data_IF_945706307566
#
_entry.id   IF_945706307566
#
_cell.length_a   1.000
_cell.length_b   1.000
_cell.length_c   1.000
_cell.angle_alpha   90.00
_cell.angle_beta   90.00
_cell.angle_gamma   90.00
#
_symmetry.space_group_name_H-M   'P 1'
#
loop_
_entity.id
_entity.type
_entity.pdbx_description
1 polymer ?
#
# COMPACT_ATOMS: atom_id res chain seq x y z
N UNK A 1 7.16 -23.45 -13.03
CA UNK A 1 5.40 -23.54 -13.13
C UNK A 1 4.96 -21.76 -13.68
N UNK A 2 4.38 -22.68 -15.29
CA UNK A 2 4.14 -21.17 -16.01
C UNK A 2 2.52 -20.75 -15.36
N UNK A 3 2.79 -19.52 -15.18
CA UNK A 3 1.56 -18.39 -14.98
C UNK A 3 0.83 -18.48 -16.05
N UNK A 4 -0.59 -19.63 -16.61
CA UNK A 4 -1.57 -19.01 -17.91
C UNK A 4 -1.59 -17.47 -17.67
N UNK A 5 -1.32 -17.08 -18.60
CA UNK A 5 -2.27 -15.37 -18.80
C UNK A 5 -3.41 -16.13 -19.41
N UNK A 6 -4.69 -15.57 -18.70
CA UNK A 6 -5.98 -15.49 -19.47
C UNK A 6 -6.01 -15.46 -20.73
N UNK A 7 -6.16 -16.28 -21.65
CA UNK A 7 -6.09 -16.29 -23.27
C UNK A 7 -7.28 -15.02 -23.30
N UNK A 8 -7.32 -13.74 -23.29
CA UNK A 8 -8.54 -12.90 -23.38
C UNK A 8 -7.52 -11.37 -24.06
N UNK A 9 -6.42 -11.05 -24.00
CA UNK A 9 -5.84 -9.98 -24.32
C UNK A 9 -5.15 -9.82 -25.99
N UNK A 10 -5.66 -10.48 -26.83
CA UNK A 10 -5.41 -10.24 -28.28
C UNK A 10 -6.91 -9.87 -29.15
N UNK A 11 -6.54 -8.09 -29.28
CA UNK A 11 -7.42 -7.62 -29.93
C UNK A 11 -7.77 -6.13 -29.80
N UNK A 12 -6.79 -5.23 -30.00
CA UNK A 12 -6.92 -4.38 -30.27
C UNK A 12 -8.33 -3.98 -31.35
N UNK A 13 -9.38 -3.67 -30.71
CA UNK A 13 -10.20 -3.23 -31.38
C UNK A 13 -10.45 -1.94 -31.08
N UNK A 14 -10.03 -0.40 -32.07
CA UNK A 14 -10.52 0.40 -31.52
C UNK A 14 -11.41 1.27 -31.09
N UNK A 15 -11.34 0.98 -29.86
CA UNK A 15 -12.78 1.24 -29.17
C UNK A 15 -13.15 2.88 -29.16
N UNK A 16 -13.63 3.33 -30.36
CA UNK A 16 -13.71 4.47 -30.21
C UNK A 16 -14.93 5.21 -29.08
N UNK A 17 -14.40 6.07 -28.67
CA UNK A 17 -14.93 6.97 -27.29
C UNK A 17 -15.99 6.36 -26.43
N UNK A 18 -15.41 5.40 -25.84
CA UNK A 18 -16.74 4.81 -24.44
C UNK A 18 -16.69 6.18 -23.69
N UNK A 19 -18.12 6.24 -23.08
CA UNK A 19 -18.53 7.45 -22.33
C UNK A 19 -17.62 7.46 -20.78
N UNK A 20 -17.18 8.28 -20.09
CA UNK A 20 -16.74 8.95 -18.85
C UNK A 20 -17.54 7.92 -17.86
N UNK A 21 -17.51 6.91 -16.87
CA UNK A 21 -17.51 5.99 -16.28
C UNK A 21 -18.77 6.76 -15.37
N UNK A 22 -19.89 6.97 -14.83
CA UNK A 22 -20.87 7.37 -13.81
C UNK A 22 -20.89 6.54 -12.66
N UNK A 23 -21.79 6.90 -11.24
CA UNK A 23 -21.56 5.58 -10.26
C UNK A 23 -22.47 4.25 -10.73
N UNK A 24 -23.27 4.35 -11.81
CA UNK A 24 -24.13 3.43 -12.42
C UNK A 24 -23.48 2.35 -13.20
N UNK A 25 -21.91 2.87 -14.00
CA UNK A 25 -21.50 2.34 -14.86
C UNK A 25 -20.73 1.02 -13.77
N UNK A 26 -20.48 -0.25 -14.34
CA UNK A 26 -20.04 -1.88 -14.12
C UNK A 26 -18.23 -1.51 -14.20
N UNK A 27 -17.91 -3.07 -14.11
CA UNK A 27 -16.47 -2.78 -13.86
C UNK A 27 -16.12 -2.92 -15.45
N UNK A 28 -16.76 -3.39 -16.45
CA UNK A 28 -16.52 -3.44 -17.80
C UNK A 28 -16.46 -2.27 -18.61
N UNK A 29 -17.89 -1.40 -18.54
CA UNK A 29 -17.34 -0.21 -18.55
C UNK A 29 -16.45 0.37 -17.96
N UNK A 30 -16.29 0.42 -16.94
CA UNK A 30 -14.48 1.47 -16.37
C UNK A 30 -13.50 1.12 -17.30
N UNK A 31 -13.05 -0.53 -16.72
CA UNK A 31 -11.97 -0.69 -17.80
C UNK A 31 -11.88 -0.81 -19.51
N UNK A 32 -13.36 -0.62 -19.86
CA UNK A 32 -13.23 -0.20 -21.21
C UNK A 32 -12.61 1.38 -21.49
N UNK A 33 -13.45 2.33 -20.35
CA UNK A 33 -12.73 3.44 -20.36
C UNK A 33 -11.00 3.90 -20.20
N UNK A 34 -11.17 2.80 -19.08
CA UNK A 34 -9.32 3.01 -18.57
C UNK A 34 -8.30 2.69 -19.85
N UNK A 35 -8.91 2.12 -21.02
CA UNK A 35 -8.18 1.46 -21.97
C UNK A 35 -8.33 2.62 -22.94
N UNK A 36 -8.96 3.28 -22.93
CA UNK A 36 -9.05 4.92 -24.07
C UNK A 36 -8.62 5.73 -22.97
N UNK A 37 -7.78 5.80 -21.96
CA UNK A 37 -6.78 6.55 -21.97
C UNK A 37 -5.44 5.72 -21.15
N UNK A 38 -5.12 5.16 -22.25
CA UNK A 38 -3.56 4.09 -22.40
C UNK A 38 -2.45 4.95 -22.96
N UNK A 39 -1.33 4.85 -21.97
CA UNK A 39 -0.36 5.82 -22.81
C UNK A 39 1.12 4.55 -22.55
N UNK A 40 1.56 4.36 -23.63
CA UNK A 40 2.58 3.65 -24.06
C UNK A 40 3.97 4.24 -23.12
N UNK A 41 4.11 5.52 -23.31
CA UNK A 41 5.33 6.48 -22.81
C UNK A 41 5.47 6.07 -20.85
N UNK A 42 4.05 6.63 -20.67
CA UNK A 42 4.23 6.21 -19.31
C UNK A 42 4.46 4.52 -18.58
N UNK A 43 3.56 3.93 -19.13
CA UNK A 43 4.03 2.14 -19.18
C UNK A 43 5.39 1.77 -19.00
N UNK A 44 6.26 2.42 -20.16
CA UNK A 44 7.55 2.41 -20.53
C UNK A 44 8.33 2.92 -19.39
N UNK A 45 8.11 4.13 -18.23
CA UNK A 45 8.33 5.17 -17.47
C UNK A 45 8.04 4.23 -16.42
N UNK A 46 7.20 3.25 -15.71
CA UNK A 46 6.62 2.77 -14.74
C UNK A 46 7.51 1.56 -14.59
N UNK A 47 8.28 0.76 -15.50
CA UNK A 47 9.09 -0.41 -15.28
C UNK A 47 10.11 0.11 -14.34
N UNK A 48 10.88 1.59 -15.00
CA UNK A 48 11.90 1.76 -13.68
C UNK A 48 12.05 1.93 -12.80
N UNK A 49 10.71 2.02 -11.98
CA UNK A 49 10.08 2.08 -10.64
C UNK A 49 9.75 0.78 -9.76
N UNK A 50 10.19 -0.07 -10.79
CA UNK A 50 9.98 -1.63 -10.42
C UNK A 50 8.16 -1.87 -10.07
N UNK A 51 7.70 -0.98 -11.12
CA UNK A 51 6.11 -1.98 -11.52
C UNK A 51 5.88 -2.58 -12.45
N UNK A 52 5.26 -3.47 -12.19
CA UNK A 52 4.68 -4.80 -13.28
C UNK A 52 3.96 -4.19 -14.33
N UNK A 53 4.51 -4.07 -15.50
CA UNK A 53 3.60 -3.26 -17.16
C UNK A 53 2.89 -4.45 -17.81
N UNK A 54 3.17 -5.45 -17.81
CA UNK A 54 2.31 -6.55 -18.46
C UNK A 54 0.67 -6.15 -18.47
N UNK A 55 0.36 -6.02 -17.67
CA UNK A 55 -1.45 -5.67 -17.01
C UNK A 55 -1.60 -3.92 -16.94
N UNK A 56 -0.70 -3.34 -17.48
CA UNK A 56 -0.83 -1.54 -17.48
C UNK A 56 -1.14 -0.47 -18.16
N UNK A 57 -2.31 0.00 -18.12
CA UNK A 57 -2.33 0.85 -19.37
C UNK A 57 -1.50 2.41 -19.07
N UNK A 58 -0.77 2.49 -18.34
CA UNK A 58 0.38 3.69 -17.97
C UNK A 58 -0.48 4.95 -17.42
N UNK A 59 -1.52 4.30 -17.11
CA UNK A 59 -2.52 5.85 -16.24
C UNK A 59 -1.82 5.89 -14.90
N UNK A 60 -1.59 7.41 -14.45
CA UNK A 60 -0.92 8.01 -13.62
C UNK A 60 -2.16 8.27 -12.25
N UNK A 61 -1.59 7.92 -11.14
CA UNK A 61 -2.92 8.41 -9.83
C UNK A 61 -3.41 9.35 -9.75
N UNK A 62 -2.95 10.51 -10.12
CA UNK A 62 -3.60 11.81 -10.65
C UNK A 62 -4.72 11.65 -11.36
N UNK A 63 -4.86 11.09 -12.40
CA UNK A 63 -6.22 10.80 -13.26
C UNK A 63 -7.61 9.39 -12.60
N UNK A 64 -6.76 8.38 -12.21
CA UNK A 64 -7.68 7.25 -11.29
C UNK A 64 -8.07 7.99 -10.07
N UNK A 65 -7.29 8.93 -9.47
CA UNK A 65 -8.41 9.21 -8.22
C UNK A 65 -9.50 10.38 -8.25
N UNK A 66 -9.55 11.19 -9.22
CA UNK A 66 -10.36 11.73 -9.68
C UNK A 66 -11.48 10.86 -10.56
N UNK A 67 -11.40 10.36 -10.99
CA UNK A 67 -12.41 8.65 -11.96
C UNK A 67 -13.01 8.04 -10.35
N UNK A 68 -12.28 7.79 -9.93
CA UNK A 68 -12.82 6.86 -9.05
C UNK A 68 -13.82 7.54 -7.59
N UNK A 69 -13.61 9.05 -7.46
CA UNK A 69 -14.06 9.91 -7.01
C UNK A 69 -15.73 10.52 -7.69
N UNK A 70 -15.69 10.02 -8.99
CA UNK A 70 -16.97 10.33 -9.62
C UNK A 70 -17.75 9.40 -9.64
N UNK A 71 -17.45 7.98 -9.90
CA UNK A 71 -17.88 7.00 -9.59
C UNK A 71 -18.10 6.31 -8.64
N UNK A 72 -17.93 6.71 -7.24
CA UNK A 72 -18.15 6.63 -5.66
C UNK A 72 -17.66 5.25 -5.78
N UNK A 73 -18.34 4.62 -4.03
CA UNK A 73 -17.75 3.36 -3.95
C UNK A 73 -19.00 2.41 -4.15
N UNK A 74 -18.32 0.97 -4.54
CA UNK A 74 -19.91 0.12 -4.97
C UNK A 74 -18.54 -1.42 -5.09
N UNK A 75 -18.78 -1.86 -3.68
CA UNK A 75 -18.26 -3.46 -3.49
C UNK A 75 -18.19 -4.29 -4.39
N UNK A 76 -19.31 -5.14 -5.17
CA UNK A 76 -19.29 -5.26 -6.18
C UNK A 76 -18.53 -5.15 -7.54
N UNK A 77 -18.49 -3.90 -8.34
CA UNK A 77 -17.83 -3.53 -8.80
C UNK A 77 -16.38 -3.44 -8.73
N UNK A 78 -15.89 -3.27 -7.22
CA UNK A 78 -14.58 -3.12 -6.79
C UNK A 78 -13.88 -4.70 -7.11
N UNK A 79 -14.67 -5.27 -6.83
CA UNK A 79 -14.02 -7.04 -6.71
C UNK A 79 -14.08 -7.76 -7.98
N UNK A 80 -15.03 -7.07 -9.00
CA UNK A 80 -15.10 -6.91 -10.49
C UNK A 80 -13.79 -7.00 -11.13
N UNK A 81 -13.48 -5.31 -11.15
CA UNK A 81 -12.35 -4.73 -11.38
C UNK A 81 -11.32 -5.32 -11.10
N UNK A 82 -11.41 -5.77 -9.87
CA UNK A 82 -9.98 -6.38 -9.15
C UNK A 82 -9.68 -7.91 -10.09
N UNK A 83 -10.61 -8.38 -10.57
CA UNK A 83 -10.57 -9.90 -11.01
C UNK A 83 -10.07 -10.03 -12.55
N UNK A 84 -10.39 -7.84 -13.24
CA UNK A 84 -9.96 -8.03 -14.23
C UNK A 84 -8.58 -8.33 -14.24
N UNK A 85 -7.48 -8.24 -13.34
CA UNK A 85 -6.29 -8.45 -13.80
C UNK A 85 -5.29 -7.08 -14.40
N UNK A 86 -6.11 -5.84 -14.43
CA UNK A 86 -5.34 -4.30 -14.94
C UNK A 86 -5.61 -4.05 -13.66
N UNK A 87 -3.80 -3.62 -13.97
CA UNK A 87 -3.42 -2.86 -13.01
C UNK A 87 -4.09 -1.33 -12.55
N UNK A 88 -4.23 -0.67 -13.32
CA UNK A 88 -5.11 0.41 -12.98
C UNK A 88 -6.67 0.40 -12.41
N UNK A 89 -7.45 -1.03 -13.47
CA UNK A 89 -8.39 -1.44 -12.09
C UNK A 89 -8.27 -1.77 -10.97
N UNK A 90 -7.39 -2.80 -10.58
CA UNK A 90 -6.95 -2.75 -9.16
C UNK A 90 -6.76 -1.31 -8.46
N UNK A 91 -5.89 -0.64 -8.83
CA UNK A 91 -6.27 0.52 -8.25
C UNK A 91 -6.93 1.43 -7.95
N UNK A 92 -8.20 1.39 -8.63
CA UNK A 92 -10.08 1.91 -8.91
C UNK A 92 -10.35 1.05 -7.52
N UNK A 93 -10.37 -0.39 -7.93
CA UNK A 93 -10.89 -1.47 -6.79
C UNK A 93 -10.77 -0.48 -5.68
N UNK A 94 -9.04 -0.52 -5.42
CA UNK A 94 -8.80 -0.32 -4.13
C UNK A 94 -9.63 1.42 -3.61
N UNK A 95 -9.53 2.22 -4.74
CA UNK A 95 -10.30 3.03 -4.24
C UNK A 95 -11.58 3.44 -4.20
N UNK A 96 -12.38 1.92 -4.48
CA UNK A 96 -14.02 2.61 -4.33
C UNK A 96 -14.61 1.13 -3.91
N UNK A 97 -13.90 0.35 -3.44
CA UNK A 97 -14.40 -0.30 -2.30
C UNK A 97 -14.86 0.12 -1.39
N UNK A 98 -15.96 -0.65 -0.51
CA UNK A 98 -16.25 -0.32 0.60
C UNK A 98 -15.59 -0.87 2.19
N UNK A 99 -14.82 -0.16 2.74
CA UNK A 99 -14.36 -0.71 3.54
C UNK A 99 -15.21 -1.53 4.87
N UNK A 100 -16.40 -1.05 4.97
CA UNK A 100 -17.41 -2.24 5.83
C UNK A 100 -17.35 -3.02 5.18
N UNK A 101 -17.46 -3.44 4.07
CA UNK A 101 -18.01 -4.96 3.31
C UNK A 101 -16.56 -5.56 3.09
N UNK A 102 -15.45 -5.04 2.96
CA UNK A 102 -14.12 -5.89 2.67
C UNK A 102 -14.19 -6.85 4.05
N UNK A 103 -13.47 -7.88 3.82
CA UNK A 103 -12.93 -9.24 4.80
C UNK A 103 -11.94 -9.37 4.66
N UNK A 104 -11.33 -10.09 5.93
CA UNK A 104 -9.83 -10.49 5.47
C UNK A 104 -9.48 -11.78 4.85
N UNK A 105 -11.01 -11.97 4.68
CA UNK A 105 -10.64 -13.46 3.45
C UNK A 105 -10.53 -12.90 1.62
N UNK A 106 -11.37 -11.63 1.97
CA UNK A 106 -11.15 -11.28 0.71
C UNK A 106 -9.74 -10.65 0.41
N UNK A 107 -8.95 -9.83 1.92
CA UNK A 107 -7.67 -9.32 1.79
C UNK A 107 -6.73 -10.45 1.05
N UNK A 108 -6.66 -11.48 1.86
CA UNK A 108 -5.95 -13.22 1.73
C UNK A 108 -6.32 -13.30 0.14
N UNK A 109 -7.27 -13.31 -0.45
CA UNK A 109 -7.18 -13.56 -2.05
C UNK A 109 -7.12 -12.36 -2.89
N UNK A 110 -7.05 -11.40 -2.25
CA UNK A 110 -6.24 -10.23 -3.31
C UNK A 110 -4.62 -9.91 -3.25
N UNK A 111 -4.32 -10.50 -2.08
CA UNK A 111 -2.87 -10.99 -1.93
C UNK A 111 -2.39 -11.97 -2.40
N UNK A 112 -2.90 -12.56 -3.05
CA UNK A 112 -2.61 -13.94 -3.97
C UNK A 112 -2.24 -13.30 -5.37
N UNK A 113 -2.99 -11.90 -5.68
CA UNK A 113 -2.56 -10.81 -6.91
C UNK A 113 -1.21 -10.41 -6.33
N UNK A 114 -0.88 -9.89 -5.44
CA UNK A 114 0.08 -8.81 -5.28
C UNK A 114 1.36 -8.75 -6.23
N UNK A 115 1.71 -7.95 -7.12
CA UNK A 115 2.96 -8.19 -7.70
C UNK A 115 3.46 -6.91 -8.13
N UNK A 116 3.19 -5.75 -7.71
CA UNK A 116 3.68 -4.59 -7.83
C UNK A 116 3.22 -3.74 -6.29
N UNK A 117 4.23 -2.89 -5.60
CA UNK A 117 4.41 -2.43 -4.65
C UNK A 117 2.94 -1.32 -4.58
N UNK A 118 2.99 -0.64 -5.58
CA UNK A 118 2.01 0.09 -5.91
C UNK A 118 0.56 0.17 -5.54
N UNK A 119 0.19 -0.84 -6.28
CA UNK A 119 -0.96 -1.71 -5.78
C UNK A 119 -1.44 -2.61 -4.71
N UNK A 120 -0.23 -2.90 -3.84
CA UNK A 120 0.27 -3.59 -2.30
C UNK A 120 -0.42 -2.08 -1.45
N UNK A 121 0.28 -1.08 -1.64
CA UNK A 121 0.66 -0.26 -0.81
C UNK A 121 -1.32 0.59 -0.52
N UNK A 122 -1.67 0.47 -1.68
CA UNK A 122 -3.03 0.84 -1.67
C UNK A 122 -3.87 0.15 -1.30
N UNK A 123 -4.06 -1.30 -1.32
CA UNK A 123 -4.89 -2.17 -0.89
C UNK A 123 -4.45 -2.36 0.64
N UNK A 124 -3.28 -2.07 0.99
CA UNK A 124 -2.99 -2.12 2.56
C UNK A 124 -4.45 -0.40 2.96
N UNK A 125 -3.58 0.22 2.06
CA UNK A 125 -4.54 1.12 3.08
C UNK A 125 -5.97 0.86 3.50
N UNK A 126 -6.45 0.63 2.11
CA UNK A 126 -8.11 0.22 2.53
C UNK A 126 -8.05 -1.25 3.34
N UNK A 127 -7.50 -2.04 3.54
CA UNK A 127 -7.23 -2.71 4.36
C UNK A 127 -7.43 -2.08 6.35
N UNK A 128 -6.58 -1.19 6.12
CA UNK A 128 -7.02 -0.50 7.59
C UNK A 128 -7.78 0.29 7.92
N UNK A 129 -8.42 1.29 6.64
CA UNK A 129 -9.85 1.36 6.68
C UNK A 129 -10.94 0.58 6.87
N UNK A 130 -10.41 -0.94 6.88
CA UNK A 130 -11.20 -1.35 6.69
C UNK A 130 -11.48 -2.03 8.19
N UNK A 131 -10.20 -2.05 9.14
CA UNK A 131 -9.85 -2.49 10.47
C UNK A 131 -9.70 -3.61 10.48
N UNK A 132 -9.27 -4.01 9.90
CA UNK A 132 -7.98 -5.37 9.88
C UNK A 132 -6.84 -5.45 10.08
N UNK A 133 -6.22 -4.28 10.62
CA UNK A 133 -5.01 -4.31 10.33
C UNK A 133 -4.12 -5.02 11.87
N UNK A 134 -5.05 -5.36 12.96
CA UNK A 134 -5.13 -6.40 13.97
C UNK A 134 -4.74 -7.64 13.65
N UNK A 135 -5.45 -7.89 12.69
CA UNK A 135 -5.48 -9.96 12.20
C UNK A 135 -4.31 -9.71 11.19
N UNK A 136 -4.37 -9.04 9.97
CA UNK A 136 -3.52 -9.26 9.01
C UNK A 136 -1.77 -8.27 8.86
N UNK A 137 -1.57 -7.93 9.80
CA UNK A 137 -0.16 -6.70 10.10
C UNK A 137 0.36 -8.34 10.45
N UNK A 138 0.23 -8.69 11.38
CA UNK A 138 1.18 -10.27 12.11
C UNK A 138 1.45 -11.21 10.86
N UNK A 139 -0.31 -11.91 10.33
CA UNK A 139 -0.21 -12.57 9.21
C UNK A 139 0.99 -12.21 7.70
N UNK A 140 0.62 -10.82 7.61
CA UNK A 140 1.22 -10.68 6.11
C UNK A 140 2.82 -10.85 6.44
N UNK A 141 3.19 -10.14 7.62
CA UNK A 141 4.37 -9.84 8.02
C UNK A 141 5.47 -11.08 8.07
N UNK A 142 5.02 -11.88 8.11
CA UNK A 142 5.14 -13.12 7.98
C UNK A 142 5.56 -13.97 7.22
N UNK A 143 4.40 -13.31 6.29
CA UNK A 143 4.60 -14.19 4.91
C UNK A 143 5.73 -14.28 3.85
N UNK A 144 6.25 -15.83 3.15
CA UNK A 144 7.38 -15.95 2.93
C UNK A 144 7.07 -15.14 1.42
N UNK A 145 6.50 -14.45 0.84
CA UNK A 145 5.50 -13.74 -0.74
C UNK A 145 6.14 -12.60 -0.51
N UNK A 146 7.20 -11.51 -1.26
CA UNK A 146 7.93 -10.34 -1.03
C UNK A 146 6.64 -9.32 -0.76
N UNK A 147 5.52 -9.33 -1.57
CA UNK A 147 4.53 -7.87 -1.75
C UNK A 147 3.59 -8.65 -0.82
N UNK A 148 3.42 -9.65 -0.41
CA UNK A 148 2.52 -9.73 0.95
C UNK A 148 3.10 -9.91 2.26
N UNK A 149 4.47 -9.81 2.18
CA UNK A 149 5.05 -9.44 3.67
C UNK A 149 5.51 -7.86 3.46
N UNK A 150 5.38 -7.02 2.34
CA UNK A 150 5.22 -5.83 1.91
C UNK A 150 4.15 -5.21 2.78
N UNK A 151 2.88 -5.65 2.68
CA UNK A 151 1.47 -5.04 2.69
C UNK A 151 1.48 -5.04 4.47
N UNK A 152 2.23 -5.97 4.68
CA UNK A 152 1.98 -6.38 6.53
C UNK A 152 2.49 -4.62 6.92
N UNK A 153 3.49 -4.83 6.46
CA UNK A 153 4.77 -3.46 6.90
C UNK A 153 4.06 -2.06 6.25
N UNK A 154 3.64 -2.04 4.69
CA UNK A 154 2.61 -1.07 4.59
C UNK A 154 0.97 -0.73 5.16
N UNK A 155 0.73 -1.14 6.00
CA UNK A 155 -0.85 -1.73 6.85
C UNK A 155 0.02 -0.57 8.13
N UNK A 156 1.06 -1.43 8.60
CA UNK A 156 1.41 -0.49 9.76
C UNK A 156 1.99 0.88 9.44
N UNK A 157 2.32 1.49 8.34
CA UNK A 157 2.81 2.56 8.19
C UNK A 157 1.71 3.39 8.09
N UNK A 158 0.39 2.85 6.91
CA UNK A 158 -0.78 3.65 6.99
C UNK A 158 -1.88 4.02 8.19
N UNK A 159 -1.73 2.40 9.14
CA UNK A 159 -2.44 2.37 10.34
C UNK A 159 -1.72 3.75 11.86
N UNK A 160 -0.09 3.96 11.54
CA UNK A 160 0.17 4.76 12.40
C UNK A 160 -0.42 6.51 12.05
N UNK A 161 -0.39 7.05 10.81
CA UNK A 161 -0.84 7.58 10.26
C UNK A 161 -2.07 8.29 10.59
N UNK A 162 -3.35 7.35 9.73
CA UNK A 162 -4.65 7.36 10.27
C UNK A 162 -5.08 6.33 11.08
N UNK A 163 -5.00 6.03 11.85
CA UNK A 163 -5.81 5.17 12.98
C UNK A 163 -5.43 6.41 14.32
N UNK A 164 -5.39 7.85 14.19
CA UNK A 164 -5.13 8.59 15.55
C UNK A 164 -5.73 7.93 16.43
N UNK A 165 -7.02 7.39 16.76
CA UNK A 165 -7.52 6.75 18.15
C UNK A 165 -7.29 5.62 18.55
N UNK A 166 -6.60 5.21 18.11
CA UNK A 166 -5.86 3.70 18.46
C UNK A 166 -4.81 3.86 19.52
N UNK A 167 -4.91 3.16 20.75
CA UNK A 167 -3.79 3.05 21.55
C UNK A 167 -2.85 2.73 20.76
N UNK A 168 -1.22 3.53 21.31
CA UNK A 168 -0.01 3.17 20.86
C UNK A 168 0.16 1.54 21.19
N UNK A 169 -0.17 1.30 21.85
CA UNK A 169 0.33 -0.14 22.88
C UNK A 169 0.29 -1.20 21.24
N UNK A 170 -0.67 -1.22 20.47
CA UNK A 170 -0.43 -2.03 19.57
C UNK A 170 0.83 -2.17 18.19
N UNK A 171 1.00 -0.64 18.11
CA UNK A 171 2.18 -0.11 17.74
C UNK A 171 3.50 -0.44 18.43
N UNK A 172 3.70 -0.68 19.13
CA UNK A 172 4.40 -1.31 20.01
C UNK A 172 4.52 -2.68 19.87
N UNK A 173 4.08 -3.47 19.99
CA UNK A 173 3.99 -4.65 19.58
C UNK A 173 4.35 -4.89 18.02
N UNK A 174 3.89 -3.73 17.01
CA UNK A 174 4.34 -3.85 15.64
C UNK A 174 5.43 -3.64 15.04
N UNK A 175 6.51 -3.05 16.01
CA UNK A 175 7.62 -2.22 16.05
C UNK A 175 8.55 -3.85 16.15
N UNK A 176 8.02 -4.86 17.44
CA UNK A 176 8.76 -5.99 17.18
C UNK A 176 9.36 -7.09 15.91
N UNK A 177 7.69 -6.56 15.11
CA UNK A 177 7.42 -7.18 14.15
C UNK A 177 8.78 -6.22 12.89
N UNK A 178 8.73 -4.95 12.90
CA UNK A 178 9.68 -4.05 12.27
C UNK A 178 10.98 -4.60 12.69
N UNK A 179 11.37 -4.99 13.71
CA UNK A 179 13.06 -5.44 14.32
C UNK A 179 13.30 -6.71 13.57
N UNK A 180 12.38 -7.41 13.76
CA UNK A 180 12.80 -8.79 13.44
C UNK A 180 13.04 -8.81 11.69
N UNK A 181 11.80 -8.29 11.06
CA UNK A 181 12.03 -8.55 9.79
C UNK A 181 13.03 -7.36 8.66
N UNK A 182 13.58 -6.37 9.97
CA UNK A 182 14.47 -5.61 9.28
C UNK A 182 16.17 -6.28 8.42
N UNK A 183 16.11 -7.27 8.81
CA UNK A 183 16.97 -8.16 7.62
C UNK A 183 16.46 -8.89 6.64
N UNK A 184 15.42 -7.93 6.07
CA UNK A 184 14.75 -8.63 4.35
C UNK A 184 15.67 -8.17 3.65
N UNK A 185 16.39 -8.58 2.64
CA UNK A 185 17.53 -8.12 1.81
C UNK A 185 16.29 -7.26 0.42
N UNK A 186 15.02 -8.24 0.12
CA UNK A 186 14.32 -7.68 -0.90
C UNK A 186 13.84 -6.09 -0.58
N UNK A 187 14.22 -5.82 -1.86
CA UNK A 187 13.93 -3.71 -2.00
C UNK A 187 12.80 -3.24 -1.58
N UNK A 188 11.30 -4.47 -1.41
CA UNK A 188 10.19 -3.31 -1.67
C UNK A 188 9.98 -4.41 -0.49
N UNK A 189 10.41 -5.11 0.65
CA UNK A 189 9.76 -5.16 1.65
C UNK A 189 11.18 -4.36 2.93
N UNK A 190 12.43 -3.88 2.36
CA UNK A 190 12.97 -3.07 3.08
C UNK A 190 12.97 -2.06 2.98
N UNK A 191 12.24 -1.21 1.88
CA UNK A 191 11.32 -0.31 1.84
C UNK A 191 10.32 -0.09 2.73
N UNK A 192 9.45 -0.95 2.74
CA UNK A 192 8.53 -0.93 3.50
C UNK A 192 8.54 -0.65 5.38
N UNK A 193 9.25 -2.00 5.14
CA UNK A 193 9.97 -2.41 6.55
C UNK A 193 10.35 -0.47 7.27
N UNK A 194 11.43 -0.14 6.58
CA UNK A 194 11.82 1.27 7.10
C UNK A 194 10.67 2.68 7.14
N UNK A 195 9.90 1.98 5.86
CA UNK A 195 8.55 3.12 6.14
C UNK A 195 7.64 2.66 7.67
N UNK A 196 7.06 1.71 7.91
CA UNK A 196 6.68 1.77 9.60
C UNK A 196 7.12 2.12 10.00
N UNK A 197 8.44 1.26 10.37
CA UNK A 197 9.49 2.26 11.55
C UNK A 197 9.04 4.17 11.65
N UNK A 198 9.41 4.78 10.34
CA UNK A 198 9.71 5.85 10.37
C UNK A 198 7.87 6.39 10.95
N UNK A 199 7.37 5.62 10.04
CA UNK A 199 5.75 6.42 10.55
C UNK A 199 4.87 6.10 12.09
N UNK A 200 6.09 4.95 12.43
CA UNK A 200 5.43 4.74 13.93
C UNK A 200 6.07 5.60 14.71
N UNK A 201 7.31 6.14 14.41
CA UNK A 201 7.97 6.63 15.18
C UNK A 201 7.70 8.53 15.02
N UNK A 202 6.96 8.72 14.11
CA UNK A 202 6.23 9.95 14.07
C UNK A 202 4.48 10.08 14.73
N UNK A 203 4.26 9.09 15.46
CA UNK A 203 2.73 8.93 15.89
C UNK A 203 2.52 9.71 16.83
N UNK A 204 3.81 9.55 18.42
CA UNK A 204 3.65 9.93 18.96
C UNK A 204 4.85 10.29 20.14
N UNK A 205 5.13 10.61 21.01
CA UNK A 205 6.29 11.00 21.72
C UNK A 205 6.89 9.37 22.10
N UNK A 206 6.34 8.80 22.79
CA UNK A 206 5.82 7.02 23.22
C UNK A 206 6.70 6.39 22.22
N UNK A 207 5.91 6.77 21.17
CA UNK A 207 6.15 5.92 19.71
C UNK A 207 8.01 6.25 18.84
N UNK A 208 8.20 7.41 19.38
CA UNK A 208 9.03 8.36 18.86
C UNK A 208 10.43 7.26 19.52
N UNK A 209 10.23 7.45 20.83
CA UNK A 209 11.36 6.97 21.63
C UNK A 209 11.64 5.81 21.64
N UNK A 210 10.09 5.00 21.20
CA UNK A 210 10.65 3.33 21.25
C UNK A 210 11.29 2.79 19.89
N UNK A 211 10.65 3.62 18.90
CA UNK A 211 11.20 3.50 17.04
C UNK A 211 12.20 4.27 16.97
N UNK A 212 12.53 4.79 18.08
CA UNK A 212 14.52 5.65 17.84
C UNK A 212 15.05 4.64 18.20
N UNK A 213 15.02 3.81 19.61
CA UNK A 213 15.69 2.96 19.98
C UNK A 213 15.76 2.00 18.93
N UNK A 214 14.77 1.43 18.50
CA UNK A 214 15.18 0.25 17.72
C UNK A 214 15.89 0.63 16.06
N UNK A 215 15.85 1.89 15.65
CA UNK A 215 16.42 2.23 14.45
C UNK A 215 18.26 2.59 15.01
N UNK A 216 18.40 2.79 16.43
CA UNK A 216 19.82 3.20 16.92
C UNK A 216 20.38 1.43 16.89
N UNK A 217 19.26 0.05 17.27
CA UNK A 217 20.04 -0.90 17.28
C UNK A 217 20.26 -1.52 15.90
N UNK A 218 19.35 -1.18 14.71
CA UNK A 218 19.50 -1.50 13.88
C UNK A 218 20.62 -0.95 12.85
N UNK A 219 20.96 0.29 13.29
CA UNK A 219 21.64 1.24 12.45
C UNK A 219 23.57 0.77 13.02
N UNK A 220 23.44 0.01 14.20
CA UNK A 220 24.51 -0.42 14.77
C UNK A 220 24.54 -2.06 14.40
N UNK A 221 24.00 -2.34 13.65
CA UNK A 221 24.07 -3.94 13.11
C UNK A 221 25.19 -4.39 12.13
N UNK A 222 25.48 -5.91 12.34
CA UNK A 222 26.54 -5.89 11.06
C UNK A 222 25.73 -6.46 9.74
N UNK A 223 24.31 -6.44 9.85
CA UNK A 223 24.18 -6.75 8.61
C UNK A 223 23.29 -5.73 7.75
N UNK A 224 23.43 -6.02 6.46
CA UNK A 224 23.32 -4.87 5.79
C UNK A 224 22.03 -4.46 5.61
N UNK A 225 21.24 -5.24 5.52
CA UNK A 225 19.40 -4.72 5.70
C UNK A 225 19.20 -4.10 6.89
N UNK A 226 19.63 -4.03 8.00
CA UNK A 226 19.16 -4.03 9.29
C UNK A 226 20.18 -2.58 9.10
N UNK A 227 21.42 -2.41 9.21
CA UNK A 227 22.12 -1.15 9.18
C UNK A 227 21.27 0.22 7.87
N UNK A 228 20.95 -0.79 6.94
CA UNK A 228 20.08 0.27 5.92
C UNK A 228 18.94 1.05 6.18
N UNK A 229 18.08 -0.23 7.10
CA UNK A 229 16.61 0.37 7.63
C UNK A 229 16.56 1.51 8.76
N UNK A 230 18.13 1.14 9.97
CA UNK A 230 18.21 2.07 10.66
C UNK A 230 18.82 3.03 10.98
N UNK A 231 19.52 3.07 9.72
CA UNK A 231 19.92 4.39 9.08
C UNK A 231 18.64 5.88 8.62
N UNK A 232 18.25 5.18 7.74
CA UNK A 232 17.32 5.63 6.78
C UNK A 232 16.23 6.08 7.73
N UNK A 233 15.70 5.30 9.05
CA UNK A 233 15.04 5.42 9.97
C UNK A 233 15.42 7.24 11.24
N UNK A 234 16.92 6.81 11.49
CA UNK A 234 16.93 7.91 12.42
C UNK A 234 17.56 9.25 11.14
N UNK A 235 17.59 9.35 10.09
CA UNK A 235 17.79 10.44 9.88
C UNK A 235 16.35 10.85 9.75
N UNK A 236 15.47 10.54 9.92
CA UNK A 236 13.90 10.88 9.32
C UNK A 236 13.56 11.53 10.82
N UNK A 237 13.66 10.39 11.86
CA UNK A 237 13.25 10.73 13.08
C UNK A 237 14.03 11.44 13.64
N UNK A 238 15.15 12.11 13.52
CA UNK A 238 16.46 12.92 14.22
C UNK A 238 16.01 14.38 13.79
N UNK A 239 15.18 14.19 12.35
CA UNK A 239 15.09 15.52 11.83
C UNK A 239 14.46 16.71 12.73
N UNK A 240 14.99 17.90 12.59
CA UNK A 240 14.28 19.02 13.76
C UNK A 240 13.05 18.98 13.47
N UNK A 241 12.32 19.34 12.17
CA UNK A 241 11.22 19.34 11.76
C UNK A 241 9.96 18.09 12.47
N UNK A 242 10.76 16.50 12.90
CA UNK A 242 9.84 15.39 13.38
C UNK A 242 9.93 15.71 14.37
N UNK A 243 11.13 16.13 15.69
CA UNK A 243 10.65 16.62 16.69
C UNK A 243 9.70 17.79 17.11
N UNK A 244 9.70 18.99 16.43
CA UNK A 244 8.92 19.94 16.69
C UNK A 244 7.40 19.56 16.52
N UNK A 245 6.93 18.97 15.21
CA UNK A 245 5.59 18.39 15.16
C UNK A 245 5.20 17.29 16.50
N UNK A 246 6.40 16.64 16.83
CA UNK A 246 5.87 15.71 18.11
C UNK A 246 5.22 16.43 19.32
N UNK A 247 6.75 17.65 19.63
CA UNK A 247 5.89 18.29 20.47
C UNK A 247 5.05 19.53 20.47
N UNK A 248 4.69 19.69 18.79
CA UNK A 248 3.12 20.24 19.03
C UNK A 248 2.01 19.19 19.22
N UNK A 249 2.04 17.96 18.72
CA UNK A 249 0.97 17.31 19.07
C UNK A 249 0.95 16.78 20.68
N UNK A 250 1.87 17.30 21.46
CA UNK A 250 1.74 17.07 22.72
C UNK A 250 0.99 18.30 23.19
N UNK A 251 1.32 19.35 22.82
CA UNK A 251 0.61 20.46 23.13
C UNK A 251 -0.38 20.83 22.89
N UNK A 252 -1.24 20.11 22.17
CA UNK A 252 -2.47 20.14 21.68
C UNK A 252 -3.55 18.88 22.11
N UNK A 253 -3.82 18.51 23.33
CA UNK A 253 -4.92 17.16 23.50
C UNK A 253 -6.10 17.11 22.45
N UNK A 254 -6.13 15.86 21.64
CA UNK A 254 -6.99 15.15 20.98
C UNK A 254 -7.95 16.01 20.89
N UNK A 255 -8.41 16.77 19.96
CA UNK A 255 -10.81 17.23 20.52
C UNK A 255 -11.38 15.88 19.80
#
# INVERSE_FOLDING_TARGET
MGYLVPAGAAGAVGVAGAAPPSPTSDAAAVVAHLQTLASADNRAGMARFGIATETAFGIPNAVLRPLARTIGRDQARALALWQSGWREARLVACFTAEPKKVTAGQARDWAKDFTSWEVVDHAAALFVEAGLAGELVPEFAEDGREFVRRAGFAMIAWAAVHLKKEPDTGFLAWLELVERHAHDERNFVKKAVSWALRQTGKRSLLLHEAAFAVAQRLAAADDRARRWVGKDALRELSAQKTLDRLRQKTRQPAR
#
